data_IF_807711268763
#
_entry.id   IF_807711268763
#
_cell.length_a   1.000
_cell.length_b   1.000
_cell.length_c   1.000
_cell.angle_alpha   90.00
_cell.angle_beta   90.00
_cell.angle_gamma   90.00
#
_symmetry.space_group_name_H-M   'P 1'
#
loop_
_entity.id
_entity.type
_entity.pdbx_description
1 polymer ?
#
# COMPACT_ATOMS: atom_id res chain seq x y z
N UNK A 1 -11.43 -11.45 -11.21
CA UNK A 1 -10.06 -11.70 -10.61
C UNK A 1 -10.03 -9.88 -9.77
N UNK A 2 -9.60 -10.12 -8.87
CA UNK A 2 -9.70 -9.00 -7.89
C UNK A 2 -8.22 -8.41 -8.30
N UNK A 3 -7.62 -7.24 -8.51
CA UNK A 3 -6.30 -7.15 -8.98
C UNK A 3 -5.68 -7.04 -7.36
N UNK A 4 -4.59 -6.97 -7.25
CA UNK A 4 -3.29 -6.98 -6.23
C UNK A 4 -3.57 -5.77 -5.63
N UNK A 5 -3.78 -5.04 -6.46
CA UNK A 5 -3.90 -3.55 -5.42
C UNK A 5 -5.15 -3.78 -4.84
N UNK A 6 -6.00 -4.02 -4.95
CA UNK A 6 -7.55 -3.91 -4.14
C UNK A 6 -7.56 -4.93 -2.86
N UNK A 7 -6.25 -6.30 -3.20
CA UNK A 7 -6.10 -6.57 -1.37
C UNK A 7 -4.83 -5.40 -0.71
N UNK A 8 -4.08 -5.43 -0.85
CA UNK A 8 -3.28 -4.47 -0.69
C UNK A 8 -4.01 -3.16 0.07
N UNK A 9 -4.94 -2.72 -0.83
CA UNK A 9 -5.80 -1.26 -0.11
C UNK A 9 -6.57 -1.71 1.11
N UNK A 10 -7.27 -2.77 0.89
CA UNK A 10 -8.27 -3.52 1.63
C UNK A 10 -7.31 -4.18 3.41
N UNK A 11 -5.87 -4.63 3.33
CA UNK A 11 -4.82 -4.96 4.24
C UNK A 11 -4.36 -3.79 5.13
N UNK A 12 -3.92 -2.19 4.09
CA UNK A 12 -3.75 -1.20 4.75
C UNK A 12 -4.94 -0.46 5.24
N UNK A 13 -5.89 -0.33 4.87
CA UNK A 13 -7.08 0.18 5.55
C UNK A 13 -7.27 -0.57 6.78
N UNK A 14 -7.64 -2.02 7.16
CA UNK A 14 -7.47 -2.90 8.14
C UNK A 14 -6.75 -2.68 9.47
N UNK A 15 -5.52 -2.45 9.19
CA UNK A 15 -4.20 -1.25 9.69
C UNK A 15 -4.32 0.18 9.82
N UNK A 16 -5.49 0.55 9.66
CA UNK A 16 -5.30 2.23 9.66
C UNK A 16 -4.67 3.11 8.94
N UNK A 17 -4.04 2.56 7.54
CA UNK A 17 -3.40 2.97 6.75
C UNK A 17 -4.41 4.20 6.39
N UNK A 18 -3.63 5.60 5.86
CA UNK A 18 -4.73 6.53 5.36
C UNK A 18 -3.98 6.69 3.74
N UNK A 19 -4.88 7.30 2.90
CA UNK A 19 -4.95 7.93 1.58
C UNK A 19 -4.28 9.20 1.78
N UNK A 20 -3.81 9.63 1.78
CA UNK A 20 -3.14 11.09 1.80
C UNK A 20 -3.22 11.75 0.46
N UNK A 21 -2.54 11.57 -0.68
CA UNK A 21 -2.91 12.34 -1.93
C UNK A 21 -2.22 11.66 -3.25
N UNK A 22 -3.07 11.58 -4.84
CA UNK A 22 -2.30 11.27 -5.41
C UNK A 22 -0.80 11.88 -5.86
N UNK A 23 -0.19 11.16 -6.05
CA UNK A 23 1.50 10.90 -6.54
C UNK A 23 1.46 11.37 -8.35
N UNK A 24 2.24 11.26 -8.52
CA UNK A 24 2.61 11.51 -10.52
C UNK A 24 1.84 9.99 -10.53
N UNK A 25 1.20 10.70 -11.68
CA UNK A 25 0.51 9.23 -13.03
C UNK A 25 -0.28 8.64 -11.24
N UNK A 26 -0.40 7.43 -12.02
CA UNK A 26 -1.01 6.27 -11.18
C UNK A 26 -0.70 6.14 -10.00
N UNK A 27 0.48 6.53 -9.21
CA UNK A 27 0.87 6.29 -7.91
C UNK A 27 -0.02 6.91 -6.80
N UNK A 28 -0.41 6.80 -5.58
CA UNK A 28 -0.46 6.82 -4.56
C UNK A 28 0.35 7.21 -3.39
N UNK A 29 -0.26 8.68 -2.73
CA UNK A 29 1.00 8.46 -1.44
C UNK A 29 -0.37 8.07 -0.40
N UNK A 30 0.21 7.02 0.55
CA UNK A 30 -0.38 6.52 1.68
C UNK A 30 0.52 7.12 2.86
N UNK A 31 -0.45 7.02 3.93
CA UNK A 31 0.77 7.37 5.44
C UNK A 31 -0.01 5.95 6.48
N UNK A 32 0.83 5.53 7.21
CA UNK A 32 0.86 4.30 7.82
C UNK A 32 0.83 5.00 9.19
N UNK A 33 -0.04 4.98 10.15
CA UNK A 33 0.20 5.05 11.64
C UNK A 33 1.37 4.84 12.41
N UNK A 34 1.76 3.32 11.74
CA UNK A 34 2.41 2.23 12.36
C UNK A 34 4.38 2.81 12.67
N UNK A 35 4.27 3.04 11.13
CA UNK A 35 5.62 3.26 11.05
C UNK A 35 5.56 5.39 11.13
N UNK A 36 4.64 6.20 11.15
CA UNK A 36 4.06 7.15 11.72
C UNK A 36 5.05 7.99 9.43
N UNK A 37 5.20 7.44 8.78
CA UNK A 37 5.66 7.46 7.14
C UNK A 37 4.64 7.55 6.05
N UNK A 38 5.07 7.99 5.41
CA UNK A 38 4.28 8.09 3.85
C UNK A 38 4.88 7.59 2.73
N UNK A 39 4.70 6.38 1.91
CA UNK A 39 4.87 5.62 1.28
C UNK A 39 3.93 5.57 -0.09
N UNK A 40 4.64 4.90 -1.24
CA UNK A 40 4.02 5.23 -2.13
C UNK A 40 3.01 3.70 -2.82
N UNK A 41 2.58 3.73 -3.44
CA UNK A 41 0.99 2.75 -3.89
C UNK A 41 1.28 2.69 -5.55
N UNK A 42 1.67 1.68 -6.15
CA UNK A 42 1.08 1.95 -7.94
C UNK A 42 -0.39 1.46 -8.04
N UNK A 43 -1.09 1.58 -8.03
CA UNK A 43 -2.71 1.37 -8.82
C UNK A 43 -2.29 -0.14 -9.71
N UNK A 44 -1.18 0.15 -10.49
CA UNK A 44 -1.51 -1.02 -11.41
C UNK A 44 -0.36 -1.94 -11.23
N UNK A 45 -0.14 -2.17 -9.76
CA UNK A 45 1.00 -3.32 -8.75
C UNK A 45 0.02 -4.73 -9.16
N UNK A 46 1.53 -5.44 -9.61
CA UNK A 46 0.61 -6.85 -10.56
C UNK A 46 2.15 -7.84 -9.80
N UNK A 47 3.03 -6.93 -8.93
CA UNK A 47 4.07 -7.80 -8.75
C UNK A 47 3.71 -8.26 -6.90
N UNK A 48 3.81 -9.52 -6.48
CA UNK A 48 4.04 -9.60 -4.97
C UNK A 48 5.22 -9.41 -4.07
N UNK A 49 5.95 -8.79 -5.19
CA UNK A 49 7.22 -8.67 -4.60
C UNK A 49 7.19 -7.08 -4.31
N UNK A 50 6.94 -6.11 -5.18
CA UNK A 50 6.18 -4.38 -5.28
C UNK A 50 5.50 -4.69 -3.81
N UNK A 51 4.49 -5.78 -3.42
CA UNK A 51 3.37 -5.85 -2.44
C UNK A 51 3.56 -6.49 -1.04
N UNK A 52 4.46 -6.96 -1.05
CA UNK A 52 5.16 -7.33 -0.24
C UNK A 52 6.45 -5.84 0.36
N UNK A 53 7.24 -5.13 -0.81
CA UNK A 53 8.07 -3.91 -0.42
C UNK A 53 6.72 -2.98 -0.01
N UNK A 54 5.55 -2.82 -0.56
CA UNK A 54 4.60 -1.76 0.45
C UNK A 54 4.19 -2.29 1.45
N UNK A 55 3.80 -3.94 2.08
CA UNK A 55 3.65 -4.12 3.45
C UNK A 55 4.71 -3.84 4.69
N UNK A 56 6.12 -4.03 4.14
CA UNK A 56 7.05 -3.46 4.88
C UNK A 56 7.34 -1.97 5.09
N UNK A 57 6.97 -1.47 4.44
CA UNK A 57 6.99 0.16 4.55
C UNK A 57 6.23 0.79 5.27
N UNK A 58 5.05 0.04 5.22
CA UNK A 58 3.51 0.18 6.14
C UNK A 58 3.74 -0.20 7.65
N UNK A 59 5.07 -1.22 7.53
CA UNK A 59 5.09 -1.74 8.75
C UNK A 59 4.05 -3.08 9.71
N UNK A 60 3.71 -3.59 8.41
CA UNK A 60 2.49 -4.66 8.34
C UNK A 60 3.22 -6.07 8.24
N UNK A 61 3.18 -6.96 9.25
CA UNK A 61 3.68 -8.27 9.16
C UNK A 61 2.71 -8.97 8.19
N UNK A 62 2.83 -8.81 6.86
CA UNK A 62 2.10 -9.62 6.05
C UNK A 62 2.32 -9.99 4.48
N UNK A 63 2.31 -10.97 3.99
CA UNK A 63 3.04 -11.46 2.84
C UNK A 63 2.22 -12.20 1.82
N UNK A 64 2.26 -11.32 0.56
CA UNK A 64 1.67 -11.88 -0.44
C UNK A 64 2.49 -12.82 -1.57
#
# INVERSE_FOLDING_TARGET
MASLYIEIIRILREHGCVFVRQGKGDHEIWRSPITNANFPIDKKTRSHITANMVMKQAGIPHRF
#
